data_IF_336031816444
#
_entry.id   IF_336031816444
#
_cell.length_a   1.000
_cell.length_b   1.000
_cell.length_c   1.000
_cell.angle_alpha   90.00
_cell.angle_beta   90.00
_cell.angle_gamma   90.00
#
_symmetry.space_group_name_H-M   'P 1'
#
loop_
_entity.id
_entity.type
_entity.pdbx_description
1 polymer ?
#
# COMPACT_ATOMS: atom_id res chain seq x y z
N UNK A 1 -13.60 -0.05 -10.20
CA UNK A 1 -12.96 1.38 -11.20
C UNK A 1 -11.38 0.70 -11.12
N UNK A 2 -10.64 0.34 -9.52
CA UNK A 2 -9.70 0.02 -9.46
C UNK A 2 -8.64 -0.65 -10.37
N UNK A 3 -9.54 -1.82 -10.96
CA UNK A 3 -9.06 -2.37 -12.06
C UNK A 3 -8.49 -2.21 -13.63
N UNK A 4 -9.23 -1.31 -13.46
CA UNK A 4 -9.32 -0.57 -14.92
C UNK A 4 -7.84 0.23 -14.77
N UNK A 5 -7.98 1.12 -13.50
CA UNK A 5 -6.62 2.04 -13.38
C UNK A 5 -5.03 1.07 -13.34
N UNK A 6 -5.31 0.14 -12.84
CA UNK A 6 -4.42 -1.38 -13.05
C UNK A 6 -3.97 -1.37 -14.68
N UNK A 7 -4.86 -2.04 -15.38
CA UNK A 7 -4.84 -2.05 -16.46
C UNK A 7 -3.91 -0.98 -16.99
N UNK A 8 -4.59 -0.27 -17.55
CA UNK A 8 -4.24 0.89 -17.89
C UNK A 8 -2.91 1.46 -17.57
N UNK A 9 -2.21 0.85 -16.15
CA UNK A 9 -1.32 1.42 -15.82
C UNK A 9 -0.19 0.38 -16.00
N UNK A 10 -0.36 -0.91 -16.67
CA UNK A 10 0.46 -2.08 -17.07
C UNK A 10 0.61 -1.73 -18.38
N UNK A 11 -0.12 -1.18 -19.43
CA UNK A 11 -0.42 -1.21 -20.46
C UNK A 11 0.49 0.11 -20.97
N UNK A 12 0.61 1.45 -20.30
CA UNK A 12 1.33 2.63 -20.59
C UNK A 12 1.07 3.42 -21.94
N UNK A 13 -0.70 2.99 -22.55
CA UNK A 13 -1.12 3.89 -23.57
C UNK A 13 -2.72 3.76 -23.11
N UNK A 14 -2.93 5.06 -23.24
CA UNK A 14 -4.08 5.68 -22.88
C UNK A 14 -4.72 5.71 -24.36
N UNK A 15 -5.11 4.63 -24.81
CA UNK A 15 -5.75 4.51 -26.26
C UNK A 15 -7.52 3.96 -25.61
N UNK A 16 -8.59 4.62 -26.19
CA UNK A 16 -9.88 4.63 -26.55
C UNK A 16 -10.36 2.73 -26.14
N UNK A 17 -9.43 2.27 -27.03
CA UNK A 17 -9.78 0.35 -27.46
C UNK A 17 -9.44 0.05 -25.53
N UNK A 18 -8.14 0.36 -25.28
CA UNK A 18 -7.51 -0.01 -23.65
C UNK A 18 -8.66 0.19 -23.03
N UNK A 19 -9.25 1.47 -22.70
CA UNK A 19 -10.35 1.85 -21.63
C UNK A 19 -11.58 0.96 -21.52
N UNK A 20 -12.02 0.81 -22.96
CA UNK A 20 -12.93 -0.18 -23.42
C UNK A 20 -12.50 -1.96 -22.73
N UNK A 21 -11.84 -2.26 -22.85
CA UNK A 21 -11.24 -3.26 -22.72
C UNK A 21 -10.76 -3.94 -20.99
N UNK A 22 -9.97 -2.68 -20.47
CA UNK A 22 -10.17 -2.61 -19.08
C UNK A 22 -11.22 -2.61 -18.11
N UNK A 23 -12.41 -2.06 -18.60
CA UNK A 23 -13.71 -1.80 -18.29
C UNK A 23 -14.71 -2.93 -18.32
N UNK A 24 -14.44 -3.95 -19.36
CA UNK A 24 -14.78 -5.44 -19.72
C UNK A 24 -14.64 -6.62 -18.68
N UNK A 25 -13.06 -5.98 -18.68
CA UNK A 25 -12.31 -6.99 -17.59
C UNK A 25 -12.53 -6.96 -16.28
N UNK A 26 -12.62 -5.46 -15.81
CA UNK A 26 -12.90 -5.25 -14.50
C UNK A 26 -14.47 -5.16 -14.04
N UNK A 27 -15.27 -5.91 -14.77
CA UNK A 27 -16.73 -5.97 -14.76
C UNK A 27 -16.81 -7.30 -14.97
N UNK A 28 -15.82 -8.35 -15.83
CA UNK A 28 -16.24 -9.47 -15.62
C UNK A 28 -15.42 -10.18 -14.65
N UNK A 29 -14.15 -9.14 -13.60
CA UNK A 29 -13.47 -9.59 -12.47
C UNK A 29 -14.43 -9.95 -11.37
N UNK A 30 -15.23 -8.28 -11.22
CA UNK A 30 -16.19 -8.47 -10.30
C UNK A 30 -17.55 -9.42 -10.41
N UNK A 31 -17.81 -9.40 -11.18
CA UNK A 31 -18.62 -10.83 -11.62
C UNK A 31 -18.29 -12.13 -11.28
N UNK A 32 -17.10 -12.24 -11.41
CA UNK A 32 -16.93 -13.74 -11.06
C UNK A 32 -16.18 -13.80 -10.00
N UNK A 33 -15.75 -12.62 -9.19
CA UNK A 33 -15.75 -12.97 -7.53
C UNK A 33 -16.53 -11.52 -7.09
N UNK A 34 -17.47 -11.68 -6.44
CA UNK A 34 -18.81 -10.66 -5.81
C UNK A 34 -17.61 -10.43 -4.50
N UNK A 35 -17.22 -9.93 -4.47
CA UNK A 35 -16.04 -9.92 -2.80
C UNK A 35 -17.54 -8.60 -2.23
N UNK A 36 -17.98 -9.66 -1.43
CA UNK A 36 -19.20 -8.26 -0.18
C UNK A 36 -18.50 -7.14 -0.68
N UNK A 37 -19.33 -6.20 -0.95
CA UNK A 37 -18.51 -4.50 -0.66
C UNK A 37 -17.86 -4.58 1.23
N UNK A 38 -16.73 -4.46 0.95
CA UNK A 38 -16.11 -4.00 2.18
C UNK A 38 -16.40 -2.84 2.61
N UNK A 39 -17.90 -2.13 3.29
CA UNK A 39 -18.17 -1.33 3.76
C UNK A 39 -17.31 -1.01 4.93
N UNK A 40 -15.73 -0.41 4.35
CA UNK A 40 -14.79 0.32 4.99
C UNK A 40 -15.77 1.59 5.36
N UNK A 41 -16.41 1.74 6.62
CA UNK A 41 -16.75 2.66 7.06
C UNK A 41 -15.87 4.02 7.47
N UNK A 42 -14.86 4.14 5.95
CA UNK A 42 -13.97 5.41 6.47
C UNK A 42 -14.12 6.47 5.85
N UNK A 43 -14.70 7.28 6.81
CA UNK A 43 -14.82 8.34 6.67
C UNK A 43 -13.09 9.20 5.87
N UNK A 44 -13.11 9.28 4.98
CA UNK A 44 -12.19 9.46 3.93
C UNK A 44 -11.86 11.13 4.47
N UNK A 45 -10.83 11.13 5.26
CA UNK A 45 -10.30 12.46 5.98
C UNK A 45 -8.66 12.08 4.87
N UNK A 46 -8.98 12.93 3.55
CA UNK A 46 -7.70 13.31 2.56
C UNK A 46 -6.18 13.68 3.24
N UNK A 47 -6.76 14.39 4.53
CA UNK A 47 -5.48 15.65 5.25
C UNK A 47 -4.83 14.05 5.92
N UNK A 48 -5.60 13.13 6.28
CA UNK A 48 -5.06 11.99 7.41
C UNK A 48 -4.69 10.90 6.35
N UNK A 49 -5.31 10.37 5.55
CA UNK A 49 -4.37 9.71 4.82
C UNK A 49 -2.95 10.33 4.02
N UNK A 50 -2.79 11.21 3.90
CA UNK A 50 -1.37 12.23 3.27
C UNK A 50 -0.70 12.05 4.65
N UNK A 51 -0.96 11.95 5.60
CA UNK A 51 -0.26 12.69 7.04
C UNK A 51 0.46 11.30 7.08
N UNK A 52 -0.11 10.15 7.31
CA UNK A 52 -0.11 8.58 7.56
C UNK A 52 0.99 8.40 6.68
N UNK A 53 0.91 8.51 5.66
CA UNK A 53 1.37 8.02 4.20
C UNK A 53 2.84 9.07 4.21
N UNK A 54 3.20 10.04 4.32
CA UNK A 54 4.00 10.89 4.65
C UNK A 54 5.17 10.63 5.83
N UNK A 55 4.54 10.47 6.93
CA UNK A 55 4.48 9.45 8.38
C UNK A 55 5.46 8.42 7.64
N UNK A 56 4.56 7.50 7.08
CA UNK A 56 5.28 6.00 6.48
C UNK A 56 6.55 6.39 6.09
N UNK A 57 7.03 7.12 5.31
CA UNK A 57 7.90 7.16 4.03
C UNK A 57 8.57 7.89 4.77
N UNK A 58 8.27 8.62 5.78
CA UNK A 58 9.54 9.59 6.65
C UNK A 58 9.93 8.43 7.71
N UNK A 59 9.33 7.49 8.18
CA UNK A 59 9.44 6.28 9.12
C UNK A 59 10.69 5.35 8.46
N UNK A 60 9.94 4.95 7.86
CA UNK A 60 10.66 4.00 6.64
C UNK A 60 12.40 4.93 6.43
N UNK A 61 11.94 5.90 5.80
CA UNK A 61 13.46 6.30 5.79
C UNK A 61 14.69 6.72 6.64
N UNK A 62 13.90 7.24 7.54
CA UNK A 62 14.45 6.87 8.73
C UNK A 62 15.79 5.65 9.60
N UNK A 63 14.69 4.64 9.37
CA UNK A 63 14.41 3.44 9.86
C UNK A 63 15.64 2.95 8.91
N UNK A 64 15.75 2.44 7.67
CA UNK A 64 16.95 2.49 6.57
C UNK A 64 18.04 3.41 6.95
N UNK A 65 18.03 4.69 6.97
CA UNK A 65 19.28 5.09 7.37
C UNK A 65 19.79 4.93 8.75
N UNK A 66 19.07 4.52 10.06
CA UNK A 66 19.52 3.90 10.87
C UNK A 66 20.29 2.47 10.64
N UNK A 67 19.69 1.35 10.04
CA UNK A 67 20.01 0.39 9.22
C UNK A 67 21.57 0.22 8.78
N UNK A 68 21.54 1.45 8.19
CA UNK A 68 22.77 1.98 7.05
C UNK A 68 23.68 2.15 8.14
N UNK A 69 23.32 3.16 9.22
CA UNK A 69 24.47 3.54 10.31
C UNK A 69 25.05 2.77 10.67
N UNK A 70 24.11 1.86 11.11
CA UNK A 70 24.58 0.43 12.11
C UNK A 70 25.81 -0.29 11.05
N UNK A 71 25.18 -0.80 9.74
CA UNK A 71 26.58 -1.35 9.42
C UNK A 71 27.70 -0.72 9.15
N UNK A 72 28.13 0.50 8.85
CA UNK A 72 28.76 1.23 8.64
C UNK A 72 29.18 1.63 9.94
N UNK A 73 28.92 1.46 11.10
CA UNK A 73 29.36 1.75 12.35
C UNK A 73 29.98 0.33 13.19
N UNK A 74 31.04 0.11 13.35
CA UNK A 74 31.70 -0.81 14.37
C UNK A 74 31.08 -1.26 15.36
N UNK A 75 29.95 -1.70 16.11
CA UNK A 75 30.22 -2.18 17.62
C UNK A 75 29.07 -2.68 17.68
N UNK A 76 29.26 -3.40 18.92
CA UNK A 76 28.38 -4.64 19.28
C UNK A 76 27.18 -3.96 19.44
N UNK A 77 26.60 -5.04 18.90
CA UNK A 77 24.62 -4.91 18.64
C UNK A 77 23.81 -5.59 19.31
N UNK A 78 23.41 -5.57 20.96
CA UNK A 78 22.45 -6.62 21.57
C UNK A 78 21.57 -6.56 20.69
N UNK A 79 21.27 -8.17 20.48
CA UNK A 79 20.07 -8.64 20.06
C UNK A 79 19.21 -8.73 21.00
N UNK A 80 18.13 -7.65 21.60
CA UNK A 80 17.08 -8.45 22.25
C UNK A 80 15.84 -8.45 21.76
N UNK A 81 15.21 -10.43 22.14
CA UNK A 81 13.88 -10.31 21.96
C UNK A 81 12.93 -9.69 23.17
N UNK A 82 12.07 -8.96 22.59
CA UNK A 82 10.92 -8.03 23.41
C UNK A 82 9.52 -9.09 23.01
N UNK A 83 9.37 -9.59 24.35
CA UNK A 83 7.53 -9.74 24.31
C UNK A 83 7.46 -8.68 24.50
N UNK A 84 6.09 -7.97 23.51
CA UNK A 84 5.35 -7.16 23.49
C UNK A 84 4.05 -7.44 23.33
N UNK A 85 2.79 -7.30 24.57
CA UNK A 85 1.96 -7.91 24.50
C UNK A 85 0.77 -6.74 23.77
N UNK A 86 0.68 -7.62 22.55
CA UNK A 86 -0.30 -6.88 21.42
C UNK A 86 -1.92 -7.34 22.06
N UNK A 87 -2.66 -5.62 22.44
CA UNK A 87 -3.79 -5.62 22.72
C UNK A 87 -5.15 -5.84 21.37
N UNK A 88 -4.81 -6.60 20.65
CA UNK A 88 -5.87 -6.31 19.58
C UNK A 88 -6.95 -7.00 20.27
N UNK A 89 -8.21 -5.71 20.09
CA UNK A 89 -9.29 -6.35 20.46
C UNK A 89 -10.53 -6.37 19.23
#
# INVERSE_FOLDING_TARGET
AWLTVIWVLLWGTLSWANLVNGILVGVAVCLLFPLPAVDLGLRLRPLGIVRLVLFLLWDMAVSSIRVTRMILTPGPYPAAVVAVPLRCR
#
